data_IF_569802224501
#
_entry.id   IF_569802224501
#
_cell.length_a   1.000
_cell.length_b   1.000
_cell.length_c   1.000
_cell.angle_alpha   90.00
_cell.angle_beta   90.00
_cell.angle_gamma   90.00
#
_symmetry.space_group_name_H-M   'P 1'
#
loop_
_entity.id
_entity.type
_entity.pdbx_description
1 polymer ?
#
# COMPACT_ATOMS: atom_id res chain seq x y z
N UNK A 1 6.96 -0.92 -17.87
CA UNK A 1 6.15 -0.92 -17.39
C UNK A 1 6.31 -1.38 -16.03
N UNK A 2 5.90 -0.77 -15.22
CA UNK A 2 5.91 -1.61 -13.97
C UNK A 2 5.24 -0.87 -12.53
N UNK A 3 5.18 -1.25 -11.55
CA UNK A 3 4.20 -0.86 -10.33
C UNK A 3 5.28 0.42 -9.84
N UNK A 4 4.89 1.47 -10.24
CA UNK A 4 5.87 2.65 -9.08
C UNK A 4 4.30 3.25 -7.84
N UNK A 5 5.15 3.35 -6.77
CA UNK A 5 3.93 3.96 -5.62
C UNK A 5 4.51 4.73 -4.92
N UNK A 6 3.84 5.58 -4.36
CA UNK A 6 4.20 7.34 -4.02
C UNK A 6 3.31 7.61 -2.71
N UNK A 7 3.35 7.44 -1.48
CA UNK A 7 2.83 8.47 -0.33
C UNK A 7 3.74 9.40 0.13
N UNK A 8 3.55 10.27 0.20
CA UNK A 8 4.30 11.85 0.42
C UNK A 8 6.18 11.53 0.13
N UNK A 9 6.61 11.53 0.67
CA UNK A 9 8.26 11.91 0.53
C UNK A 9 8.88 10.10 -0.08
N UNK A 10 7.72 9.31 -0.12
CA UNK A 10 7.89 7.86 -0.11
C UNK A 10 7.88 6.89 -1.18
N UNK A 11 8.78 6.31 -1.90
CA UNK A 11 8.60 5.68 -3.01
C UNK A 11 8.77 4.25 -2.78
N UNK A 12 8.16 3.51 -3.86
CA UNK A 12 8.33 2.56 -3.85
C UNK A 12 7.96 1.46 -4.93
N UNK A 13 8.96 0.34 -5.00
CA UNK A 13 8.92 0.08 -6.37
C UNK A 13 8.77 -1.41 -6.55
N UNK A 14 7.50 -1.88 -6.59
CA UNK A 14 7.20 -3.29 -7.04
C UNK A 14 6.75 -4.05 -5.54
N UNK A 15 6.55 -3.17 -4.74
CA UNK A 15 5.96 -3.95 -3.14
C UNK A 15 4.72 -4.19 -3.08
N UNK A 16 5.03 -5.52 -3.93
CA UNK A 16 3.09 -6.39 -3.92
C UNK A 16 2.60 -6.54 -2.65
N UNK A 17 3.40 -6.86 -1.48
CA UNK A 17 2.09 -6.48 -0.42
C UNK A 17 1.22 -5.54 0.34
N UNK A 18 2.67 -4.66 -0.27
CA UNK A 18 1.78 -3.11 0.44
C UNK A 18 1.08 -2.53 -0.51
N UNK A 19 0.97 -2.91 -1.54
CA UNK A 19 0.18 -2.22 -2.83
C UNK A 19 -1.41 -3.18 -2.59
N UNK A 20 -1.10 -4.65 -2.15
CA UNK A 20 -2.58 -5.42 -1.78
C UNK A 20 -2.85 -5.20 -0.74
N UNK A 21 -1.96 -4.32 0.55
CA UNK A 21 -2.81 -4.00 1.27
C UNK A 21 -3.44 -2.40 1.00
N UNK A 22 -3.10 -1.94 0.57
CA UNK A 22 -3.33 -0.44 -0.56
C UNK A 22 -4.26 -0.77 -0.79
N UNK A 23 -4.69 -1.64 -1.43
CA UNK A 23 -6.01 -2.12 -2.46
C UNK A 23 -7.15 -2.57 -1.41
N UNK A 24 -6.62 -3.33 -0.74
CA UNK A 24 -7.83 -3.39 0.34
C UNK A 24 -8.37 -2.35 1.06
N UNK A 25 -7.46 -1.54 1.37
CA UNK A 25 -7.84 -0.45 2.35
C UNK A 25 -8.74 1.13 1.63
N UNK A 26 -8.04 0.46 0.07
CA UNK A 26 -9.16 1.76 -1.16
C UNK A 26 -10.12 1.01 -1.32
N UNK A 27 -10.49 -0.51 -1.27
CA UNK A 27 -11.89 -0.64 -1.25
C UNK A 27 -12.68 -0.14 -0.65
N UNK A 28 -12.10 -0.38 0.71
CA UNK A 28 -13.10 0.09 2.00
C UNK A 28 -13.37 1.74 2.24
N UNK A 29 -12.54 2.36 1.66
CA UNK A 29 -12.59 3.71 1.68
C UNK A 29 -13.64 3.65 0.30
N UNK A 30 -13.78 3.26 -0.21
CA UNK A 30 -14.68 3.39 -2.08
C UNK A 30 -15.54 2.13 -1.95
N UNK A 31 -16.25 2.08 -1.48
CA UNK A 31 -17.16 1.04 -1.50
C UNK A 31 -18.20 1.36 -2.83
N UNK A 32 -18.37 2.05 -3.35
CA UNK A 32 -19.48 2.36 -3.95
C UNK A 32 -18.45 2.81 -5.40
N UNK A 33 -17.72 2.44 -5.39
CA UNK A 33 -16.49 2.92 -6.69
C UNK A 33 -15.88 1.27 -7.14
N UNK A 34 -16.42 0.94 -8.62
CA UNK A 34 -16.06 -0.18 -8.97
C UNK A 34 -14.31 -0.15 -9.39
N UNK A 35 -13.70 -0.77 -8.91
CA UNK A 35 -12.10 -1.13 -9.14
C UNK A 35 -11.83 -0.93 -10.74
N UNK A 36 -11.13 -0.56 -11.33
CA UNK A 36 -10.77 -0.81 -12.94
C UNK A 36 -10.27 -2.21 -13.10
N UNK A 37 -11.32 -2.77 -13.23
CA UNK A 37 -11.07 -5.01 -13.22
C UNK A 37 -10.16 -5.25 -13.62
N UNK A 38 -9.32 -4.21 -14.80
CA UNK A 38 -8.29 -5.10 -15.57
C UNK A 38 -7.47 -6.02 -14.92
N UNK A 39 -6.94 -5.17 -13.64
CA UNK A 39 -5.34 -6.09 -13.24
C UNK A 39 -5.89 -5.37 -12.00
N UNK A 40 -6.38 -6.27 -11.32
CA UNK A 40 -5.79 -6.09 -10.63
C UNK A 40 -5.05 -6.33 -9.37
N UNK A 41 -4.65 -5.97 -9.07
CA UNK A 41 -4.46 -5.18 -7.34
C UNK A 41 -5.15 -3.94 -7.34
N UNK A 42 -6.44 -3.94 -8.63
CA UNK A 42 -7.58 -3.53 -8.26
C UNK A 42 -7.65 -2.44 -8.29
N UNK A 43 -6.75 -1.28 -8.36
CA UNK A 43 -7.43 0.58 -8.31
C UNK A 43 -6.61 0.92 -9.04
N UNK A 44 -7.07 2.39 -9.35
CA UNK A 44 -6.37 3.57 -10.25
C UNK A 44 -6.05 4.44 -9.13
N UNK A 45 -5.10 4.59 -8.63
CA UNK A 45 -4.85 5.30 -7.30
C UNK A 45 -4.53 6.42 -7.73
N UNK A 46 -3.91 6.76 -9.30
CA UNK A 46 -4.03 7.92 -9.25
C UNK A 46 -5.31 8.75 -9.69
N UNK A 47 -6.14 7.92 -10.18
CA UNK A 47 -7.48 8.92 -9.79
C UNK A 47 -8.45 9.11 -8.51
N UNK A 48 -8.09 7.94 -7.72
CA UNK A 48 -8.20 8.31 -6.43
C UNK A 48 -7.33 7.84 -5.23
N UNK A 49 -6.65 8.06 -4.73
CA UNK A 49 -5.70 8.37 -3.59
C UNK A 49 -6.39 7.32 -2.68
N UNK A 50 -5.87 6.73 -1.99
CA UNK A 50 -6.05 5.72 -0.29
C UNK A 50 -5.59 7.24 0.44
N UNK A 51 -6.37 7.49 1.40
CA UNK A 51 -5.90 8.33 2.45
C UNK A 51 -5.22 7.64 3.63
N UNK A 52 -4.42 8.13 3.95
CA UNK A 52 -4.07 7.32 5.73
C UNK A 52 -4.81 7.61 6.67
N UNK A 53 -5.78 7.77 6.43
CA UNK A 53 -6.71 7.97 8.10
C UNK A 53 -6.04 7.01 9.50
N UNK A 54 -6.28 7.52 10.55
CA UNK A 54 -6.08 6.55 11.77
C UNK A 54 -5.82 5.59 11.64
N UNK A 55 -7.38 5.01 10.91
CA UNK A 55 -8.01 3.79 11.10
C UNK A 55 -6.70 2.71 10.38
N UNK A 56 -6.71 2.94 9.49
CA UNK A 56 -5.26 2.53 8.00
C UNK A 56 -4.39 2.59 8.37
N UNK A 57 -3.40 3.50 9.15
CA UNK A 57 -2.27 4.11 9.97
C UNK A 57 -2.44 2.81 10.89
N UNK A 58 -2.87 2.52 12.03
CA UNK A 58 -3.22 1.08 12.59
C UNK A 58 -3.01 -0.31 12.14
N UNK A 59 -3.83 -0.22 10.94
CA UNK A 59 -3.79 -1.85 10.33
C UNK A 59 -2.50 -1.42 9.69
N UNK A 60 -1.96 -0.41 8.91
CA UNK A 60 -0.71 -0.42 8.52
C UNK A 60 0.40 -1.28 9.45
N UNK A 61 0.31 -0.44 10.75
CA UNK A 61 1.51 -0.70 11.36
C UNK A 61 1.20 -2.11 12.15
N UNK A 62 -0.04 -3.19 11.91
CA UNK A 62 -0.41 -4.73 12.39
C UNK A 62 0.17 -4.73 10.84
N UNK A 63 -0.02 -4.64 9.63
CA UNK A 63 0.61 -5.36 8.84
C UNK A 63 2.07 -5.27 8.90
N UNK A 64 2.75 -4.85 9.18
CA UNK A 64 4.33 -4.23 9.14
C UNK A 64 4.86 -5.15 9.97
N UNK A 65 3.99 -5.45 10.88
CA UNK A 65 4.51 -6.32 12.37
C UNK A 65 4.32 -7.78 12.03
N UNK A 66 3.73 -8.08 11.27
CA UNK A 66 3.35 -9.34 10.53
C UNK A 66 3.91 -9.67 9.12
N UNK A 67 4.76 -9.08 8.80
CA UNK A 67 5.52 -8.97 7.25
C UNK A 67 4.55 -9.09 6.20
N UNK A 68 2.98 -8.35 6.24
CA UNK A 68 1.98 -8.07 5.48
C UNK A 68 1.15 -10.17 5.26
N UNK A 69 1.32 -10.55 5.98
CA UNK A 69 1.34 -12.26 5.45
C UNK A 69 -0.48 -12.21 5.44
N UNK A 70 -1.25 -11.07 5.81
CA UNK A 70 -2.72 -11.52 4.61
C UNK A 70 -2.96 -10.67 3.75
N UNK A 71 -1.81 -10.42 3.56
CA UNK A 71 -1.76 -9.05 2.04
C UNK A 71 -0.62 -9.77 0.94
N UNK A 72 -0.56 -10.73 1.10
CA UNK A 72 0.24 -11.62 -0.23
C UNK A 72 -0.90 -11.72 -1.39
N UNK A 73 -0.18 -11.28 -2.61
CA UNK A 73 -0.64 -10.90 -4.16
C UNK A 73 -0.59 -12.36 -4.31
N UNK A 74 -1.64 -12.71 -4.97
CA UNK A 74 -1.99 -13.98 -5.95
C UNK A 74 -0.70 -14.33 -6.74
N UNK A 75 -0.23 -15.63 -6.70
CA UNK A 75 0.80 -15.78 -7.28
C UNK A 75 0.35 -15.92 -9.31
N UNK A 76 1.43 -16.09 -10.17
CA UNK A 76 1.17 -15.80 -11.06
C UNK A 76 0.94 -14.60 -11.86
N UNK A 77 0.77 -13.76 -11.21
CA UNK A 77 -0.25 -12.37 -11.80
C UNK A 77 1.22 -11.23 -11.90
N UNK A 78 2.17 -11.25 -11.39
CA UNK A 78 3.17 -10.43 -11.35
C UNK A 78 4.24 -11.34 -11.10
N UNK A 79 4.58 -11.52 -9.85
CA UNK A 79 5.75 -11.81 -8.83
C UNK A 79 5.09 -13.15 -7.59
N UNK A 80 5.88 -14.05 -8.00
CA UNK A 80 6.36 -15.67 -7.28
C UNK A 80 6.40 -14.58 -5.32
N UNK A 81 5.53 -15.92 -4.62
CA UNK A 81 6.11 -15.10 -2.79
C UNK A 81 7.17 -15.06 -2.67
N UNK A 82 8.44 -15.87 -3.21
CA UNK A 82 9.45 -15.45 -2.92
C UNK A 82 10.14 -14.23 -3.06
N UNK A 83 9.88 -13.48 -4.57
CA UNK A 83 9.30 -11.75 -4.75
C UNK A 83 9.88 -11.02 -3.60
N UNK A 84 7.99 -12.06 -3.49
CA UNK A 84 7.42 -10.56 -2.35
C UNK A 84 8.08 -10.20 -0.95
N UNK A 85 8.16 -11.81 -0.48
CA UNK A 85 8.87 -11.58 0.92
C UNK A 85 10.54 -10.99 0.80
N UNK A 86 10.73 -10.93 -0.35
CA UNK A 86 12.38 -10.36 -0.82
C UNK A 86 12.14 -8.68 -0.51
N UNK A 87 10.90 -8.19 -0.93
CA UNK A 87 10.73 -6.54 -1.34
C UNK A 87 9.85 -6.27 0.13
N UNK A 88 9.49 -7.54 0.45
CA UNK A 88 9.25 -6.46 2.03
C UNK A 88 10.38 -6.91 2.98
N UNK A 89 11.49 -7.76 3.05
CA UNK A 89 12.82 -6.90 4.00
C UNK A 89 13.93 -5.74 3.22
N UNK A 90 13.31 -5.70 1.75
CA UNK A 90 13.66 -4.64 1.37
C UNK A 90 13.38 -3.11 1.77
N UNK A 91 12.22 -3.50 2.01
CA UNK A 91 11.59 -2.07 2.02
C UNK A 91 11.05 -1.99 3.61
N UNK A 92 11.64 -2.84 5.02
CA UNK A 92 11.18 -2.84 5.77
C UNK A 92 11.01 -1.71 6.98
N UNK A 93 12.53 -0.86 6.83
CA UNK A 93 13.00 0.02 7.31
C UNK A 93 12.32 1.44 6.42
N UNK A 94 11.95 1.70 5.40
CA UNK A 94 11.28 2.31 4.78
C UNK A 94 10.01 3.12 5.13
N UNK A 95 9.50 1.46 5.01
CA UNK A 95 7.58 0.84 5.16
C UNK A 95 7.22 1.46 7.11
N UNK A 96 8.44 1.40 7.82
CA UNK A 96 8.59 2.36 9.54
C UNK A 96 8.54 3.72 9.54
N UNK A 97 9.72 4.39 8.15
CA UNK A 97 9.50 5.21 8.06
C UNK A 97 8.57 5.89 7.87
N UNK A 98 7.67 5.57 6.92
CA UNK A 98 6.87 5.67 6.32
C UNK A 98 5.52 5.91 7.32
N UNK A 99 5.67 4.90 7.75
CA UNK A 99 4.47 4.95 8.95
C UNK A 99 4.78 5.54 10.05
N UNK A 100 5.85 6.04 10.74
CA UNK A 100 6.25 7.04 11.40
C UNK A 100 5.79 8.35 10.79
N UNK A 101 5.87 8.57 9.85
CA UNK A 101 5.55 10.42 9.37
C UNK A 101 3.92 10.32 8.81
N UNK A 102 3.47 9.16 8.32
CA UNK A 102 1.94 8.87 9.12
C UNK A 102 1.35 8.95 10.10
N UNK A 103 2.41 8.91 11.55
CA UNK A 103 1.84 8.91 11.95
C UNK A 103 2.13 10.83 12.66
N UNK A 104 2.89 10.84 12.38
CA UNK A 104 3.03 12.82 12.39
C UNK A 104 2.03 13.35 11.42
N UNK A 105 1.78 12.90 10.63
CA UNK A 105 1.18 13.99 10.26
C UNK A 105 -0.30 14.03 10.35
N UNK A 106 -0.79 12.58 11.16
CA UNK A 106 -2.41 12.83 11.61
C UNK A 106 -2.20 13.30 13.20
N UNK A 107 -1.24 13.92 13.70
CA UNK A 107 -0.89 14.17 14.81
C UNK A 107 -0.99 15.92 14.66
N UNK A 108 -0.52 15.94 13.43
CA UNK A 108 -1.20 17.47 12.50
C UNK A 108 -2.20 18.05 12.23
N UNK A 109 -2.63 16.73 12.33
CA UNK A 109 -4.16 17.01 11.78
C UNK A 109 -4.01 17.14 10.08
N UNK A 110 -3.02 16.19 9.62
CA UNK A 110 -2.80 16.54 8.41
C UNK A 110 -2.98 14.98 7.62
N UNK A 111 -2.97 14.68 6.17
CA UNK A 111 -2.87 13.46 5.86
C UNK A 111 -2.16 13.67 4.64
N UNK A 112 -1.41 11.77 4.78
CA UNK A 112 -0.99 11.26 3.70
C UNK A 112 -1.39 10.76 2.70
N UNK A 113 -1.31 10.77 1.28
CA UNK A 113 -2.09 10.39 0.60
C UNK A 113 -1.14 9.10 -0.29
N UNK A 114 -1.33 7.96 -1.16
CA UNK A 114 -0.99 6.87 -1.40
C UNK A 114 -1.76 6.53 -2.83
N UNK A 115 -0.98 6.71 -3.45
CA UNK A 115 -0.94 6.63 -5.46
C UNK A 115 -0.32 5.19 -5.46
N UNK A 116 -0.77 5.26 -7.05
CA UNK A 116 0.25 3.65 -7.62
C UNK A 116 0.40 4.54 -9.15
N UNK A 117 1.79 3.98 -9.67
CA UNK A 117 1.47 4.08 -11.35
C UNK A 117 1.62 2.51 -11.81
N UNK A 118 1.04 2.08 -12.73
CA UNK A 118 1.37 0.85 -13.43
C UNK A 118 2.53 1.11 -15.11
#
# INVERSE_FOLDING_TARGET
MGLDQFAGRHCWRKHARLQKFMATMWEQQNPDVEPDGSFNLGFNAGDVPVEMTKEIVDKLEEAIKNNYKDYVAEDGFFWGQQFQEEQVEEYREQDLDFLADCKKALDNNDTILYECSW
#
